data_IF_981775307273
#
_entry.id   IF_981775307273
#
_cell.length_a   1.000
_cell.length_b   1.000
_cell.length_c   1.000
_cell.angle_alpha   90.00
_cell.angle_beta   90.00
_cell.angle_gamma   90.00
#
_symmetry.space_group_name_H-M   'P 1'
#
loop_
_entity.id
_entity.type
_entity.pdbx_description
1 polymer ?
#
# COMPACT_ATOMS: atom_id res chain seq x y z
N UNK A 1 -11.49 -7.07 -5.31
CA UNK A 1 -10.87 -6.13 -6.15
C UNK A 1 -9.49 -6.66 -6.20
N UNK A 2 -8.75 -6.62 -7.19
CA UNK A 2 -7.40 -7.26 -7.46
C UNK A 2 -6.71 -6.58 -7.53
N UNK A 3 -5.70 -7.15 -6.98
CA UNK A 3 -4.07 -6.01 -6.32
C UNK A 3 -2.89 -6.65 -7.31
N UNK A 4 -2.11 -6.30 -7.18
CA UNK A 4 -0.77 -7.07 -8.33
C UNK A 4 -0.47 -8.10 -7.99
N UNK A 5 -0.22 -8.17 -6.87
CA UNK A 5 0.09 -9.37 -6.47
C UNK A 5 -1.12 -10.53 -6.88
N UNK A 6 -2.40 -10.83 -7.12
CA UNK A 6 -3.21 -11.22 -7.98
C UNK A 6 -3.01 -11.13 -9.42
N UNK A 7 -2.92 -9.94 -9.85
CA UNK A 7 -3.04 -9.61 -11.37
C UNK A 7 -1.74 -10.60 -11.64
N UNK A 8 -0.24 -10.15 -11.22
CA UNK A 8 0.75 -10.76 -12.15
C UNK A 8 1.83 -11.87 -11.29
N UNK A 9 1.07 -12.59 -10.18
CA UNK A 9 1.71 -13.42 -9.23
C UNK A 9 1.09 -14.81 -9.28
N UNK A 10 0.15 -14.24 -8.19
CA UNK A 10 -1.05 -15.59 -7.94
C UNK A 10 -1.98 -15.93 -9.06
N UNK A 11 -2.41 -14.79 -9.80
CA UNK A 11 -3.62 -14.83 -10.79
C UNK A 11 -4.87 -15.74 -10.16
N UNK A 12 -5.07 -15.79 -8.69
CA UNK A 12 -6.37 -16.12 -7.95
C UNK A 12 -7.82 -15.84 -9.00
N UNK A 13 -8.29 -16.61 -9.65
CA UNK A 13 -9.20 -16.69 -10.01
C UNK A 13 -10.80 -15.83 -9.33
N UNK A 14 -10.72 -16.34 -8.00
CA UNK A 14 -11.53 -15.36 -7.07
C UNK A 14 -11.51 -14.22 -6.78
N UNK A 15 -9.95 -13.64 -6.96
CA UNK A 15 -10.06 -12.14 -6.96
C UNK A 15 -10.44 -11.51 -8.31
N UNK A 16 -9.96 -12.29 -9.51
CA UNK A 16 -9.20 -11.60 -10.63
C UNK A 16 -10.93 -11.53 -11.26
N UNK A 17 -11.66 -12.49 -10.84
CA UNK A 17 -13.29 -13.34 -11.28
C UNK A 17 -12.72 -13.08 -13.27
N UNK A 18 -13.77 -12.01 -13.79
CA UNK A 18 -13.24 -11.90 -15.34
C UNK A 18 -12.65 -11.14 -15.86
N UNK A 19 -11.80 -10.31 -14.85
CA UNK A 19 -11.33 -9.25 -15.12
C UNK A 19 -9.80 -10.14 -15.83
N UNK A 20 -9.17 -10.62 -16.16
CA UNK A 20 -8.37 -10.81 -16.38
C UNK A 20 -6.89 -10.52 -17.06
N UNK A 21 -6.92 -9.15 -17.65
CA UNK A 21 -6.52 -7.89 -18.31
C UNK A 21 -6.37 -7.06 -17.93
N UNK A 22 -6.31 -6.50 -16.77
CA UNK A 22 -6.43 -4.99 -15.96
C UNK A 22 -5.11 -4.57 -15.99
N UNK A 23 -4.94 -3.15 -16.34
CA UNK A 23 -3.12 -2.69 -16.75
C UNK A 23 -2.88 -2.31 -15.21
N UNK A 24 -1.83 -2.22 -15.25
CA UNK A 24 -0.83 -1.75 -14.12
C UNK A 24 -0.69 -0.77 -13.87
N UNK A 25 -0.57 0.33 -12.98
CA UNK A 25 -0.61 1.38 -12.08
C UNK A 25 0.14 2.20 -13.41
N UNK A 26 1.61 1.34 -13.35
CA UNK A 26 2.50 1.58 -14.43
C UNK A 26 2.35 2.16 -15.61
N UNK A 27 1.67 1.27 -16.24
CA UNK A 27 0.79 1.45 -17.74
C UNK A 27 -0.18 2.34 -17.86
N UNK A 28 -1.09 2.61 -16.48
CA UNK A 28 -2.23 3.69 -16.78
C UNK A 28 -1.30 5.03 -16.74
N UNK A 29 -0.32 5.07 -16.02
CA UNK A 29 0.54 6.48 -15.91
C UNK A 29 1.14 6.84 -17.26
N UNK A 30 1.79 5.45 -17.64
CA UNK A 30 2.87 5.75 -19.24
C UNK A 30 1.63 6.34 -20.10
N UNK A 31 0.52 5.57 -19.90
CA UNK A 31 -0.62 6.01 -21.06
C UNK A 31 -1.35 7.30 -20.90
N UNK A 32 -1.55 7.99 -19.44
CA UNK A 32 -2.15 8.88 -18.96
C UNK A 32 -0.85 9.86 -19.38
N UNK A 33 0.22 10.28 -19.29
CA UNK A 33 1.80 10.93 -19.50
C UNK A 33 1.39 10.96 -21.37
N UNK A 34 1.39 10.00 -22.21
CA UNK A 34 1.28 9.87 -23.52
C UNK A 34 0.36 10.50 -24.21
N UNK A 35 -0.92 11.01 -23.56
CA UNK A 35 -2.02 11.52 -23.76
C UNK A 35 -1.95 13.18 -23.16
N UNK A 36 -1.78 13.53 -22.10
CA UNK A 36 -1.39 15.24 -21.46
C UNK A 36 -0.48 15.68 -22.19
N UNK A 37 0.44 14.53 -22.50
CA UNK A 37 2.08 15.92 -23.17
C UNK A 37 2.05 16.58 -24.34
N UNK A 38 0.79 16.03 -25.17
CA UNK A 38 0.10 16.97 -26.39
C UNK A 38 -0.48 18.40 -25.86
N UNK A 39 -0.78 18.61 -24.68
CA UNK A 39 -1.09 20.06 -24.31
C UNK A 39 -0.21 20.78 -24.09
N UNK A 40 0.00 21.94 -25.11
CA UNK A 40 0.55 22.88 -24.72
C UNK A 40 1.01 23.70 -23.53
N UNK A 41 -0.48 23.70 -22.82
CA UNK A 41 -1.00 24.50 -21.63
C UNK A 41 -0.39 24.13 -20.61
N UNK A 42 0.03 22.96 -20.49
CA UNK A 42 0.63 21.85 -19.62
C UNK A 42 -0.46 20.92 -18.82
N UNK A 43 -0.77 20.41 -17.82
CA UNK A 43 -1.62 19.39 -17.10
C UNK A 43 -1.43 19.37 -15.64
N UNK A 44 -2.42 19.01 -15.50
CA UNK A 44 -2.14 18.26 -13.72
C UNK A 44 -2.45 16.71 -13.65
N UNK A 45 -1.99 15.84 -13.42
CA UNK A 45 -2.24 14.61 -13.05
C UNK A 45 -2.30 14.29 -11.94
N UNK A 46 -3.54 12.99 -11.08
CA UNK A 46 -3.34 12.44 -9.92
C UNK A 46 -3.57 10.93 -10.38
N UNK A 47 -1.72 10.56 -9.71
CA UNK A 47 -1.81 9.12 -9.87
C UNK A 47 -2.08 8.07 -8.21
N UNK A 48 -2.90 7.16 -8.28
CA UNK A 48 -3.62 7.11 -6.98
C UNK A 48 -2.88 5.56 -6.93
N UNK A 49 -2.15 4.88 -5.49
CA UNK A 49 -2.19 3.65 -5.14
C UNK A 49 -2.75 2.98 -4.32
N UNK A 50 -4.65 3.11 -4.77
CA UNK A 50 -5.70 3.00 -3.91
C UNK A 50 -5.69 1.64 -3.02
N UNK A 51 -4.68 0.89 -3.69
CA UNK A 51 -4.99 -0.69 -3.38
C UNK A 51 -4.26 -0.78 -1.83
N UNK A 52 -2.66 -0.39 -1.47
CA UNK A 52 -2.44 0.08 -0.32
C UNK A 52 -3.08 0.30 0.42
N UNK A 53 -3.96 0.93 0.66
CA UNK A 53 -5.10 1.51 1.79
C UNK A 53 -6.34 -0.08 2.05
N UNK A 54 -6.73 0.05 0.67
CA UNK A 54 -7.82 -1.33 0.63
C UNK A 54 -6.85 -2.34 1.41
N UNK A 55 -5.73 -3.30 1.46
CA UNK A 55 -4.92 -4.27 1.64
C UNK A 55 -4.17 -4.18 3.21
N UNK A 56 -3.92 -2.76 3.34
CA UNK A 56 -4.24 -2.88 4.89
C UNK A 56 -4.71 -3.00 5.54
N UNK A 57 -6.59 -2.42 5.25
CA UNK A 57 -7.71 -3.12 6.83
C UNK A 57 -7.96 -4.34 6.87
N UNK A 58 -7.66 -5.30 5.72
CA UNK A 58 -8.03 -6.53 5.80
C UNK A 58 -6.42 -7.16 6.80
N UNK A 59 -5.19 -6.50 7.36
CA UNK A 59 -4.34 -7.12 7.55
C UNK A 59 -3.60 -7.66 6.42
N UNK A 60 -3.58 -7.01 5.23
CA UNK A 60 -2.75 -8.12 4.15
C UNK A 60 -1.25 -7.03 3.59
N UNK A 61 -0.43 -7.24 4.69
CA UNK A 61 0.79 -6.29 4.56
C UNK A 61 1.57 -6.76 2.91
N UNK A 62 1.22 -8.25 2.61
CA UNK A 62 2.80 -8.41 1.57
C UNK A 62 1.75 -7.56 0.34
N UNK A 63 0.37 -7.90 0.52
CA UNK A 63 -0.14 -7.12 -0.85
C UNK A 63 -0.20 -5.21 -0.63
N UNK A 64 -0.34 -5.02 0.19
CA UNK A 64 -0.26 -3.87 0.33
C UNK A 64 1.10 -3.33 0.38
N UNK A 65 2.13 -4.15 0.45
CA UNK A 65 4.23 -3.92 0.30
C UNK A 65 3.81 -3.68 -1.32
N UNK A 66 3.27 -4.91 -1.87
CA UNK A 66 3.23 -4.83 -3.49
C UNK A 66 2.83 -3.40 -4.42
N UNK A 67 1.83 -3.22 -3.73
CA UNK A 67 0.79 -2.12 -4.35
C UNK A 67 1.13 -0.56 -4.15
N UNK A 68 2.57 -0.89 -3.10
CA UNK A 68 3.86 0.35 -2.54
C UNK A 68 4.51 0.10 -3.82
N UNK A 69 5.06 -0.68 -4.02
CA UNK A 69 6.49 -0.64 -4.76
C UNK A 69 5.59 -0.53 -6.74
N UNK A 70 4.28 -1.06 -6.67
CA UNK A 70 3.66 -0.74 -7.95
C UNK A 70 3.45 0.80 -7.79
N UNK A 71 3.44 1.84 -7.00
CA UNK A 71 3.11 3.16 -7.08
C UNK A 71 4.69 3.94 -7.01
N UNK A 72 5.34 3.11 -6.32
CA UNK A 72 7.07 4.21 -6.75
C UNK A 72 7.74 3.44 -8.10
N UNK A 73 7.00 2.46 -8.79
CA UNK A 73 7.59 2.02 -10.23
C UNK A 73 6.96 3.59 -11.20
N UNK A 74 5.05 3.53 -10.81
CA UNK A 74 4.82 4.37 -11.47
C UNK A 74 5.36 5.77 -11.41
N UNK A 75 5.66 6.14 -9.95
CA UNK A 75 6.35 7.51 -9.76
C UNK A 75 8.15 7.77 -10.61
N UNK A 76 8.90 6.25 -10.84
CA UNK A 76 9.82 6.27 -11.52
C UNK A 76 9.62 6.44 -12.82
N UNK A 77 8.47 6.37 -13.49
CA UNK A 77 8.23 6.30 -15.25
C UNK A 77 7.70 7.90 -14.81
N UNK A 78 7.09 8.68 -13.94
CA UNK A 78 6.65 9.78 -13.99
C UNK A 78 7.92 10.76 -13.69
N UNK A 79 8.70 10.62 -13.02
CA UNK A 79 10.70 11.25 -13.11
C UNK A 79 11.53 10.99 -14.19
N UNK A 80 11.30 10.02 -14.73
CA UNK A 80 11.66 9.68 -16.08
C UNK A 80 11.41 10.68 -17.23
N UNK A 81 10.43 10.68 -17.01
CA UNK A 81 9.12 11.94 -18.68
C UNK A 81 9.54 13.04 -17.94
N UNK A 82 9.50 13.33 -16.69
CA UNK A 82 9.53 15.17 -16.54
C UNK A 82 10.89 15.10 -16.46
N UNK A 83 12.13 14.49 -16.33
CA UNK A 83 14.03 14.74 -16.64
C UNK A 83 13.74 15.06 -18.11
N UNK A 84 13.26 14.33 -18.84
CA UNK A 84 13.30 15.27 -20.58
C UNK A 84 12.25 16.47 -20.56
N UNK A 85 11.59 16.73 -19.98
CA UNK A 85 10.54 17.90 -20.01
C UNK A 85 10.66 19.13 -19.45
N UNK A 86 11.73 19.06 -17.86
CA UNK A 86 12.19 20.09 -17.24
C UNK A 86 11.57 21.25 -16.58
N UNK A 87 9.79 21.21 -16.83
CA UNK A 87 9.58 21.95 -16.49
C UNK A 87 8.43 21.50 -14.91
N UNK A 88 8.37 20.19 -14.71
CA UNK A 88 7.58 19.00 -14.13
C UNK A 88 7.67 19.65 -12.71
N UNK A 89 6.65 19.47 -12.04
CA UNK A 89 6.65 19.84 -10.28
C UNK A 89 5.58 17.65 -10.08
N UNK A 90 6.49 17.16 -9.42
CA UNK A 90 6.21 16.06 -8.51
C UNK A 90 6.33 15.92 -7.20
N UNK A 91 4.95 15.72 -6.96
CA UNK A 91 4.83 15.98 -5.45
C UNK A 91 4.14 14.17 -5.01
N UNK A 92 4.73 13.51 -3.83
CA UNK A 92 4.01 12.14 -3.68
C UNK A 92 3.88 12.32 -1.66
N UNK A 93 2.60 12.04 -1.54
CA UNK A 93 2.11 12.20 -0.01
C UNK A 93 1.18 10.79 -0.23
N UNK A 94 0.88 10.96 1.30
CA UNK A 94 -0.64 9.74 1.44
C UNK A 94 -1.79 10.60 1.64
N UNK A 95 -2.60 10.70 1.61
CA UNK A 95 -4.16 10.76 2.17
C UNK A 95 -4.37 10.99 3.66
N UNK A 96 -4.04 9.76 4.16
CA UNK A 96 -3.97 9.44 5.52
C UNK A 96 -2.57 7.62 5.77
N UNK A 97 -2.69 7.53 6.93
CA UNK A 97 -1.82 6.90 7.42
C UNK A 97 -2.58 5.31 7.64
N UNK A 98 -1.93 4.18 8.19
CA UNK A 98 -2.37 2.95 8.65
C UNK A 98 -1.94 2.85 10.16
N UNK A 99 -2.43 1.47 10.92
CA UNK A 99 -1.32 0.93 11.75
C UNK A 99 -0.51 -0.04 11.45
N UNK A 100 -0.04 -0.25 10.38
CA UNK A 100 1.17 -1.51 9.64
C UNK A 100 2.31 -1.04 10.54
N UNK A 101 3.52 -1.99 10.94
CA UNK A 101 4.76 -1.67 11.17
C UNK A 101 5.44 -3.32 10.46
N UNK A 102 6.50 -2.98 10.06
CA UNK A 102 7.49 -3.97 9.99
C UNK A 102 8.34 -4.20 10.93
N UNK A 103 8.34 -4.93 12.02
CA UNK A 103 8.34 -4.91 13.63
C UNK A 103 9.82 -6.05 13.27
N UNK A 104 9.91 -6.91 12.07
CA UNK A 104 11.50 -7.74 12.05
C UNK A 104 10.53 -8.69 10.88
N UNK A 105 11.18 -9.70 10.98
CA UNK A 105 10.90 -11.21 9.50
C UNK A 105 10.16 -12.19 10.88
N UNK A 106 9.76 -13.47 9.64
CA UNK A 106 9.23 -14.11 10.33
C UNK A 106 9.95 -15.63 9.37
N UNK A 107 10.67 -16.42 10.17
CA UNK A 107 11.19 -17.43 9.24
C UNK A 107 10.90 -18.47 9.80
N UNK A 108 10.34 -19.35 8.27
CA UNK A 108 9.72 -20.44 8.48
C UNK A 108 11.13 -21.93 8.41
N UNK A 109 12.06 -21.75 8.40
CA UNK A 109 13.06 -22.73 7.51
C UNK A 109 13.40 -23.64 8.73
N UNK A 110 13.51 -23.37 10.11
CA UNK A 110 13.71 -24.19 10.90
C UNK A 110 12.48 -24.88 11.73
N UNK A 111 11.18 -24.09 11.26
CA UNK A 111 9.59 -24.67 11.88
C UNK A 111 8.61 -24.06 10.71
N UNK A 112 8.15 -25.34 9.74
CA UNK A 112 7.90 -25.10 8.68
C UNK A 112 6.07 -24.45 9.10
N UNK A 113 5.51 -24.83 10.31
CA UNK A 113 4.63 -23.74 10.64
C UNK A 113 5.35 -22.66 11.76
N UNK A 114 5.89 -21.67 11.99
CA UNK A 114 6.02 -20.90 12.77
C UNK A 114 4.96 -20.31 13.21
N UNK A 115 4.47 -20.69 14.49
CA UNK A 115 3.16 -19.48 15.28
C UNK A 115 4.50 -18.00 15.67
N UNK A 116 4.34 -17.42 16.39
CA UNK A 116 5.16 -16.51 17.13
C UNK A 116 6.18 -16.85 17.63
N UNK A 117 6.91 -18.13 17.40
CA UNK A 117 8.33 -18.17 17.61
C UNK A 117 8.85 -18.27 16.38
N UNK A 118 8.42 -17.84 15.21
CA UNK A 118 9.28 -17.81 14.15
C UNK A 118 9.72 -15.91 13.74
N UNK A 119 8.58 -14.82 14.43
CA UNK A 119 9.27 -13.87 14.85
C UNK A 119 10.27 -13.42 15.32
N UNK A 120 11.03 -12.79 14.21
CA UNK A 120 12.75 -12.54 14.82
C UNK A 120 12.23 -11.57 15.23
N UNK A 121 12.80 -10.39 15.92
CA UNK A 121 12.81 -9.34 17.01
C UNK A 121 14.36 -9.02 16.74
N UNK A 122 14.46 -7.18 16.78
CA UNK A 122 15.95 -6.63 16.69
C UNK A 122 16.78 -7.52 16.15
N UNK A 123 18.17 -7.63 16.57
CA UNK A 123 19.43 -8.59 15.88
C UNK A 123 18.86 -9.43 15.43
N UNK A 124 17.65 -10.15 16.15
CA UNK A 124 17.95 -11.56 15.68
C UNK A 124 16.77 -12.17 14.71
N UNK A 125 15.76 -10.95 14.01
CA UNK A 125 15.49 -10.53 13.08
C UNK A 125 16.39 -11.47 11.47
N UNK A 126 17.52 -11.20 11.89
CA UNK A 126 17.93 -11.01 10.98
C UNK A 126 17.59 -10.43 9.03
N UNK A 127 17.71 -11.10 8.22
CA UNK A 127 17.48 -10.43 7.02
C UNK A 127 16.16 -11.18 6.12
N UNK A 128 15.29 -10.59 5.21
CA UNK A 128 14.35 -11.41 4.46
C UNK A 128 14.86 -11.82 3.39
N UNK A 129 14.69 -13.23 2.72
CA UNK A 129 14.97 -13.48 1.27
C UNK A 129 14.44 -13.37 0.25
N UNK A 130 13.72 -12.67 -0.60
CA UNK A 130 13.15 -11.98 -1.04
C UNK A 130 13.80 -12.04 -2.52
N UNK A 131 13.40 -12.16 -3.63
CA UNK A 131 14.32 -12.58 -4.56
C UNK A 131 13.53 -11.71 -5.87
N UNK A 132 14.46 -11.06 -6.53
CA UNK A 132 13.96 -10.49 -8.03
C UNK A 132 15.08 -10.71 -8.76
N UNK A 133 14.52 -12.22 -9.63
CA UNK A 133 15.79 -12.17 -10.55
C UNK A 133 15.40 -12.40 -11.59
N UNK A 134 14.33 -11.85 -12.51
CA UNK A 134 14.37 -11.20 -13.48
C UNK A 134 14.35 -9.84 -13.32
N UNK A 135 14.54 -8.78 -12.57
CA UNK A 135 14.99 -7.58 -12.43
C UNK A 135 14.00 -6.54 -13.02
N UNK A 136 12.53 -6.58 -12.40
CA UNK A 136 11.09 -6.12 -12.82
C UNK A 136 11.12 -5.11 -11.72
N UNK A 137 11.80 -5.24 -10.24
CA UNK A 137 12.11 -4.28 -9.19
C UNK A 137 10.69 -4.72 -8.38
N UNK A 138 9.98 -6.16 -8.89
CA UNK A 138 9.34 -6.36 -7.54
C UNK A 138 10.07 -7.92 -6.70
N UNK A 139 9.73 -8.55 -5.69
CA UNK A 139 10.04 -9.84 -5.57
C UNK A 139 9.14 -10.91 -6.43
N UNK A 140 9.93 -11.70 -6.94
CA UNK A 140 9.22 -13.16 -7.54
C UNK A 140 7.98 -13.51 -6.46
N UNK A 141 8.09 -13.48 -5.81
CA UNK A 141 7.23 -14.24 -4.66
C UNK A 141 6.69 -13.49 -3.26
N UNK A 142 5.62 -13.38 -2.88
CA UNK A 142 5.28 -12.34 -1.72
C UNK A 142 5.28 -13.30 -0.64
N UNK A 143 5.90 -14.84 -0.72
CA UNK A 143 5.60 -15.70 0.40
C UNK A 143 6.94 -16.72 0.59
N UNK A 144 8.37 -16.02 0.46
CA UNK A 144 9.77 -16.24 0.61
C UNK A 144 9.92 -17.46 2.13
N UNK A 145 10.89 -17.90 2.66
CA UNK A 145 11.08 -18.71 4.01
C UNK A 145 11.24 -17.65 4.49
N UNK A 146 12.05 -16.21 4.80
CA UNK A 146 12.53 -15.34 5.65
C UNK A 146 10.93 -14.15 4.95
N UNK A 147 10.05 -14.22 5.57
CA UNK A 147 9.41 -12.45 4.96
C UNK A 147 9.85 -11.53 6.16
N UNK A 148 9.07 -10.28 5.66
CA UNK A 148 9.01 -9.22 6.54
C UNK A 148 7.33 -9.93 7.51
N UNK A 149 8.08 -9.89 8.94
CA UNK A 149 6.48 -9.52 10.03
C UNK A 149 6.10 -8.03 10.29
N UNK A 150 5.12 -8.04 9.65
CA UNK A 150 3.76 -7.34 10.09
C UNK A 150 3.90 -6.97 11.26
N UNK A 151 3.32 -6.03 12.13
CA UNK A 151 2.30 -5.71 12.99
C UNK A 151 1.45 -4.62 13.18
N UNK A 152 0.28 -4.91 13.55
CA UNK A 152 -0.65 -3.99 13.22
C UNK A 152 -1.04 -3.51 15.08
N UNK A 153 -1.30 -1.58 15.23
CA UNK A 153 -1.50 -1.40 15.99
C UNK A 153 -3.00 -1.22 16.66
N UNK A 154 -4.05 -1.40 15.37
CA UNK A 154 -5.35 -2.02 15.76
C UNK A 154 -5.96 -2.68 14.65
N UNK A 155 -6.34 -3.25 15.30
CA UNK A 155 -7.10 -4.68 14.39
C UNK A 155 -8.32 -5.49 14.84
N UNK A 156 -9.20 -6.10 14.82
CA UNK A 156 -10.16 -7.00 15.34
C UNK A 156 -9.78 -8.28 15.96
N UNK A 157 -10.30 -8.75 16.58
CA UNK A 157 -10.21 -10.25 16.99
C UNK A 157 -9.81 -11.00 16.00
N UNK A 158 -8.95 -11.58 15.39
CA UNK A 158 -8.60 -12.56 14.12
C UNK A 158 -7.86 -13.46 14.37
N UNK A 159 -7.63 -14.76 13.69
CA UNK A 159 -6.56 -15.43 13.81
C UNK A 159 -5.53 -15.08 13.24
N UNK A 160 -4.11 -15.77 12.96
CA UNK A 160 -3.12 -14.97 12.09
C UNK A 160 -1.71 -16.00 12.39
N UNK A 161 -1.07 -16.59 11.48
CA UNK A 161 0.19 -17.36 11.57
C UNK A 161 1.50 -15.90 10.40
N UNK A 162 1.14 -15.42 10.74
CA UNK A 162 2.06 -14.43 10.07
C UNK A 162 2.31 -15.08 8.80
N UNK A 163 1.97 -15.20 8.12
CA UNK A 163 2.49 -16.30 6.49
C UNK A 163 1.48 -14.81 5.67
N UNK A 164 1.87 -15.40 4.28
CA UNK A 164 0.85 -14.83 3.03
C UNK A 164 0.09 -15.72 2.78
N UNK A 165 -1.00 -14.99 3.08
CA UNK A 165 -2.20 -15.86 2.68
C UNK A 165 -2.55 -16.11 0.68
N UNK A 166 -2.91 -17.06 -0.11
CA UNK A 166 -2.62 -17.28 -1.53
C UNK A 166 -3.74 -16.77 -1.97
N UNK A 167 -5.07 -16.44 -1.12
CA UNK A 167 -6.08 -15.93 -1.53
C UNK A 167 -6.63 -15.26 -0.78
N UNK A 168 -7.27 -13.82 -0.98
CA UNK A 168 -7.54 -12.89 -0.37
C UNK A 168 -8.68 -13.25 1.15
N UNK A 169 -8.69 -12.94 1.91
CA UNK A 169 -9.78 -13.13 3.04
C UNK A 169 -9.85 -12.13 3.64
N UNK A 170 -11.24 -11.77 4.54
CA UNK A 170 -11.26 -11.01 5.84
C UNK A 170 -10.85 -11.03 6.59
N UNK A 171 -9.91 -10.48 7.76
CA UNK A 171 -9.60 -10.81 9.25
C UNK A 171 -10.60 -11.47 10.26
N UNK A 172 -11.40 -10.69 10.19
CA UNK A 172 -13.16 -10.62 10.57
C UNK A 172 -14.03 -10.49 10.02
N UNK A 173 -15.69 -11.16 10.19
CA UNK A 173 -16.40 -11.30 9.80
C UNK A 173 -17.59 -10.38 10.75
N UNK A 174 -18.32 -9.31 10.54
CA UNK A 174 -19.60 -8.93 11.39
C UNK A 174 -20.95 -10.16 11.47
N UNK A 175 -20.82 -10.86 12.53
CA UNK A 175 -22.23 -11.53 12.98
C UNK A 175 -23.25 -10.66 12.87
N UNK A 176 -24.22 -11.01 11.80
CA UNK A 176 -25.86 -10.38 11.56
C UNK A 176 -26.69 -10.56 12.76
N UNK A 177 -26.56 -11.41 13.91
CA UNK A 177 -27.63 -11.64 15.06
C UNK A 177 -26.69 -10.68 16.28
N UNK A 178 -25.80 -10.71 16.50
CA UNK A 178 -25.17 -9.53 17.37
C UNK A 178 -24.73 -8.52 17.06
N UNK A 179 -24.35 -8.25 15.60
CA UNK A 179 -23.56 -7.11 15.67
C UNK A 179 -21.99 -6.99 15.63
N UNK A 180 -21.67 -8.09 16.22
CA UNK A 180 -20.07 -8.29 17.01
C UNK A 180 -19.50 -9.03 15.46
N UNK A 181 -18.06 -8.21 15.55
CA UNK A 181 -17.02 -9.01 14.70
C UNK A 181 -16.59 -10.48 15.56
N UNK A 182 -16.57 -11.38 14.40
CA UNK A 182 -15.27 -12.53 14.99
C UNK A 182 -15.07 -12.74 13.52
N UNK A 183 -13.44 -13.95 14.49
CA UNK A 183 -12.58 -14.37 13.51
C UNK A 183 -13.07 -14.91 12.15
N UNK A 184 -12.69 -14.40 11.08
CA UNK A 184 -12.74 -15.52 9.82
C UNK A 184 -12.49 -17.10 10.08
N UNK A 185 -13.79 -17.82 9.73
CA UNK A 185 -13.01 -19.02 10.56
C UNK A 185 -12.14 -19.80 9.18
N UNK A 186 -12.44 -19.30 7.77
CA UNK A 186 -11.34 -19.34 6.46
C UNK A 186 -9.89 -18.59 6.23
N UNK A 187 -9.81 -18.04 6.99
CA UNK A 187 -8.46 -17.10 7.18
C UNK A 187 -8.07 -17.97 8.17
N UNK A 188 -6.72 -18.50 8.29
CA UNK A 188 -5.79 -18.95 9.16
C UNK A 188 -6.11 -19.84 10.30
N UNK A 189 -6.96 -21.29 9.92
CA UNK A 189 -8.31 -21.35 10.52
C UNK A 189 -7.33 -22.15 11.63
N UNK A 190 -6.27 -22.76 11.46
CA UNK A 190 -5.49 -23.54 12.80
C UNK A 190 -4.01 -22.30 13.70
N UNK A 191 -4.39 -21.12 12.69
CA UNK A 191 -3.42 -20.42 13.39
C UNK A 191 -3.75 -19.40 15.21
N UNK A 192 -2.67 -19.12 15.75
CA UNK A 192 -2.92 -18.39 16.95
C UNK A 192 -4.40 -16.95 16.95
N UNK A 193 -5.15 -17.22 17.91
CA UNK A 193 -6.23 -15.89 18.01
C UNK A 193 -5.29 -15.02 18.40
N UNK A 194 -5.44 -13.56 17.86
CA UNK A 194 -5.05 -12.41 18.53
C UNK A 194 -6.30 -11.75 18.82
N UNK A 195 -5.86 -11.23 19.72
CA UNK A 195 -7.17 -10.53 20.72
C UNK A 195 -7.02 -8.86 19.99
N UNK A 196 -7.96 -8.42 19.34
CA UNK A 196 -8.14 -7.10 19.31
C UNK A 196 -8.55 -6.04 19.83
N UNK A 197 -8.07 -4.86 19.68
CA UNK A 197 -8.54 -3.89 20.37
C UNK A 197 -9.41 -2.55 19.97
N UNK A 198 -9.95 -2.65 18.83
CA UNK A 198 -11.23 -2.10 18.24
C UNK A 198 -12.33 -2.08 18.44
N UNK A 199 -13.35 -1.17 18.50
CA UNK A 199 -14.90 -1.54 19.29
C UNK A 199 -15.37 -3.05 18.32
N UNK A 200 -16.15 -3.63 18.89
CA UNK A 200 -16.32 -4.92 18.73
C UNK A 200 -17.39 -4.88 17.20
N UNK A 201 -17.87 -4.34 16.90
CA UNK A 201 -18.39 -3.95 15.63
C UNK A 201 -17.35 -3.84 14.44
N UNK A 202 -16.03 -3.22 14.82
CA UNK A 202 -14.88 -3.52 13.63
C UNK A 202 -14.58 -4.87 13.12
N UNK A 203 -14.31 -4.93 11.73
CA UNK A 203 -13.88 -6.28 11.39
C UNK A 203 -12.63 -6.41 10.44
N UNK A 204 -11.94 -5.16 10.67
CA UNK A 204 -11.16 -4.33 9.90
C UNK A 204 -9.71 -3.42 10.91
N UNK A 205 -8.65 -3.67 10.31
CA UNK A 205 -7.80 -2.51 11.08
C UNK A 205 -8.40 -0.60 10.26
N UNK A 206 -8.35 0.14 10.81
CA UNK A 206 -8.71 1.53 10.31
C UNK A 206 -7.72 2.33 10.62
N UNK A 207 -7.44 3.41 9.76
CA UNK A 207 -6.52 4.49 9.35
C UNK A 207 -5.97 4.99 11.19
N UNK A 208 -5.13 5.62 10.95
CA UNK A 208 -4.33 6.76 11.94
C UNK A 208 -4.49 8.03 11.76
N UNK A 209 -4.08 8.71 12.70
CA UNK A 209 -3.99 10.31 12.51
C UNK A 209 -2.59 10.70 12.79
N UNK A 210 -2.02 9.89 12.68
CA UNK A 210 -0.45 9.83 12.21
C UNK A 210 -0.15 11.00 10.93
N UNK A 211 1.22 12.06 11.21
CA UNK A 211 1.77 12.75 10.01
C UNK A 211 1.85 11.54 8.79
N UNK A 212 1.39 12.14 7.69
CA UNK A 212 1.68 11.64 6.87
C UNK A 212 3.06 12.44 5.22
N UNK A 213 4.34 11.16 5.23
CA UNK A 213 5.15 12.19 4.93
C UNK A 213 4.75 13.02 3.10
N UNK A 214 6.11 13.95 2.68
CA UNK A 214 5.30 14.32 1.85
C UNK A 214 6.55 14.91 0.79
N UNK A 215 6.50 14.25 0.00
CA UNK A 215 8.23 13.94 -0.90
C UNK A 215 7.79 14.73 -2.20
N UNK A 216 8.55 15.48 -2.41
CA UNK A 216 8.79 16.49 -3.95
C UNK A 216 9.91 16.32 -4.62
N UNK A 217 9.71 16.63 -6.12
CA UNK A 217 11.04 16.92 -6.83
C UNK A 217 10.49 17.72 -8.04
N UNK A 218 11.43 18.54 -8.81
CA UNK A 218 11.47 19.00 -10.10
C UNK A 218 10.83 20.54 -9.79
N UNK A 219 10.81 21.36 -10.81
CA UNK A 219 10.04 23.01 -10.65
C UNK A 219 9.29 23.51 -9.30
N UNK A 220 9.83 24.01 -8.50
CA UNK A 220 8.42 24.43 -7.40
C UNK A 220 8.73 23.16 -6.51
N UNK A 221 9.57 22.13 -6.04
CA UNK A 221 9.78 21.30 -4.74
C UNK A 221 10.12 21.86 -3.65
N UNK A 222 11.13 23.33 -3.84
CA UNK A 222 10.96 23.76 -2.21
C UNK A 222 10.22 24.32 -1.56
N UNK A 223 8.88 24.32 -1.88
CA UNK A 223 7.31 24.92 -1.40
C UNK A 223 7.26 23.09 -0.44
N UNK A 224 7.83 22.74 -0.47
CA UNK A 224 6.89 21.16 0.37
C UNK A 224 8.72 21.06 0.94
N UNK A 225 8.31 21.83 2.19
CA UNK A 225 9.66 21.87 3.46
C UNK A 225 9.22 22.35 4.78
N UNK A 226 9.50 21.38 5.94
CA UNK A 226 9.01 21.60 6.99
C UNK A 226 7.62 20.29 6.89
N UNK A 227 7.06 20.95 7.92
CA UNK A 227 5.25 20.36 8.40
C UNK A 227 4.57 21.51 7.59
N UNK A 228 3.58 20.53 7.31
CA UNK A 228 2.66 21.41 6.29
C UNK A 228 1.02 20.47 6.85
N UNK A 229 0.15 21.49 6.93
CA UNK A 229 -1.22 21.04 6.65
C UNK A 229 -1.68 20.37 5.41
N UNK A 230 -2.54 19.25 5.62
CA UNK A 230 -2.73 18.87 4.71
C UNK A 230 -3.53 20.17 3.28
N UNK A 231 -3.96 20.94 3.92
CA UNK A 231 -4.74 21.45 2.73
C UNK A 231 -3.80 22.60 2.23
N UNK A 232 -2.21 23.12 2.51
CA UNK A 232 -1.58 23.64 2.11
C UNK A 232 -0.38 23.16 0.70
N UNK A 233 -0.49 21.90 0.83
CA UNK A 233 -0.06 20.99 -0.32
C UNK A 233 -0.92 21.48 -1.42
N UNK A 234 -2.28 21.71 -1.24
CA UNK A 234 -3.05 22.28 -2.46
C UNK A 234 -2.46 23.53 -3.25
N UNK A 235 -2.27 24.87 -2.13
CA UNK A 235 -1.67 25.68 -2.52
C UNK A 235 -0.26 26.09 -2.87
N UNK A 236 0.53 25.18 -2.47
CA UNK A 236 2.24 24.58 -2.68
C UNK A 236 1.80 24.46 -4.34
N UNK A 237 0.89 23.59 -4.71
CA UNK A 237 0.98 23.05 -6.16
C UNK A 237 0.63 24.31 -7.16
N UNK A 238 -0.69 25.20 -6.51
CA UNK A 238 -0.91 26.39 -7.45
C UNK A 238 -0.34 27.09 -7.25
N UNK A 239 0.38 27.29 -6.54
CA UNK A 239 1.47 28.56 -6.74
C UNK A 239 2.58 27.90 -7.53
N UNK A 240 3.31 26.74 -7.53
CA UNK A 240 4.12 26.71 -8.35
C UNK A 240 3.51 26.20 -10.19
N UNK A 241 2.51 26.33 -9.72
CA UNK A 241 1.64 26.11 -11.54
C UNK A 241 1.30 27.25 -11.53
N UNK A 242 1.31 28.47 -10.76
CA UNK A 242 1.08 29.89 -11.88
C UNK A 242 -0.18 30.36 -11.43
N UNK A 243 -0.93 29.55 -10.85
CA UNK A 243 -2.31 29.12 -11.01
C UNK A 243 -3.11 30.67 -10.06
N UNK A 244 -3.99 31.53 -10.63
CA UNK A 244 -4.58 32.73 -10.06
C UNK A 244 -5.76 31.69 -9.25
N UNK A 245 -6.02 31.59 -8.02
CA UNK A 245 -7.39 31.21 -7.26
C UNK A 245 -7.82 32.71 -7.01
N UNK A 246 -9.14 32.43 -7.26
CA UNK A 246 -10.30 33.56 -7.16
C UNK A 246 -10.35 33.50 -5.57
N UNK A 247 -10.59 34.79 -4.82
CA UNK A 247 -10.51 35.51 -3.33
C UNK A 247 -11.81 34.25 -2.99
N UNK A 248 -11.83 34.44 -1.54
CA UNK A 248 -12.80 33.54 -1.30
C UNK A 248 -14.00 34.16 -0.91
N UNK A 249 -15.42 33.61 -1.63
CA UNK A 249 -16.09 33.75 -1.16
C UNK A 249 -16.59 34.34 0.05
N UNK A 250 -16.97 35.43 0.18
CA UNK A 250 -17.22 35.72 1.84
C UNK A 250 -18.92 35.47 1.91
#
# INVERSE_FOLDING_TARGET
>A
MSVYVDREITKDPKSLKEFKDQPTLMEMTKAALSVLEKKKDGFFLVVEGASIDKMEHPLDGPRAVFDCIELDQAVGIAKEWAKKHGDTLIVVTADHNHSMSIVGTHDRRENPNPDREGNGVYGDAGFPNYVDSNGNGFPDSPDPDIQLFFGWSNHPDHRDDFQFNPSFEQPALVNEGSGQSEPNPVRDPNALLQVGNLPGEQSNCVHTVEDVSVVASGRGSQRFNGVLDNTEIFFAMADAMQLRLPAPKK
#
